data_IF_281600879854
#
_entry.id   IF_281600879854
#
_cell.length_a   1.000
_cell.length_b   1.000
_cell.length_c   1.000
_cell.angle_alpha   90.00
_cell.angle_beta   90.00
_cell.angle_gamma   90.00
#
_symmetry.space_group_name_H-M   'P 1'
#
loop_
_entity.id
_entity.type
_entity.pdbx_description
1 polymer ?
#
# COMPACT_ATOMS: atom_id res chain seq x y z
N UNK A 1 -13.32 13.95 -9.18
CA UNK A 1 -11.65 14.20 -8.55
C UNK A 1 -11.31 12.97 -8.93
N UNK A 2 -10.24 13.30 -9.62
CA UNK A 2 -9.46 12.03 -10.34
C UNK A 2 -8.57 11.00 -9.69
N UNK A 3 -8.43 9.78 -10.37
CA UNK A 3 -6.86 8.73 -9.52
C UNK A 3 -5.89 9.10 -9.11
N UNK A 4 -5.43 10.25 -9.84
CA UNK A 4 -3.94 10.70 -9.90
C UNK A 4 -3.66 11.41 -8.48
N UNK A 5 -4.44 11.79 -8.06
CA UNK A 5 -4.58 12.67 -6.78
C UNK A 5 -4.32 11.25 -5.59
N UNK A 6 -5.27 10.15 -5.72
CA UNK A 6 -4.65 9.38 -4.86
C UNK A 6 -3.45 8.86 -4.83
N UNK A 7 -3.26 8.43 -5.69
CA UNK A 7 -1.43 7.90 -6.40
C UNK A 7 -0.39 8.88 -5.68
N UNK A 8 -0.75 10.41 -5.84
CA UNK A 8 0.14 11.33 -5.40
C UNK A 8 0.22 11.56 -3.89
N UNK A 9 -1.02 11.43 -3.22
CA UNK A 9 -1.10 11.53 -1.64
C UNK A 9 -0.36 10.83 -1.32
N UNK A 10 -0.57 9.54 -1.36
CA UNK A 10 0.09 8.12 -0.96
C UNK A 10 1.57 8.12 -1.72
N UNK A 11 2.32 9.29 -2.56
CA UNK A 11 3.81 9.05 -2.38
C UNK A 11 4.07 10.13 -1.91
N UNK A 12 3.40 10.97 -1.65
CA UNK A 12 3.89 12.22 -0.66
C UNK A 12 3.45 11.87 1.01
N UNK A 13 3.09 10.43 1.31
CA UNK A 13 2.96 10.60 2.78
C UNK A 13 3.89 10.23 3.78
N UNK A 14 4.84 10.56 4.45
CA UNK A 14 5.89 10.55 5.28
C UNK A 14 5.73 9.19 5.81
N UNK A 15 4.42 8.60 6.46
CA UNK A 15 4.34 7.54 7.06
C UNK A 15 4.29 6.05 6.01
N UNK A 16 4.10 6.39 4.63
CA UNK A 16 4.32 5.63 3.67
C UNK A 16 5.89 5.40 3.07
N UNK A 17 5.98 6.70 3.18
CA UNK A 17 7.94 6.52 2.60
C UNK A 17 8.96 5.93 3.78
N UNK A 18 8.14 6.37 5.20
CA UNK A 18 9.19 5.58 6.39
C UNK A 18 8.88 4.35 6.26
N UNK A 19 7.89 3.57 6.21
CA UNK A 19 7.49 2.13 6.15
C UNK A 19 8.12 1.88 4.75
N UNK A 20 8.21 1.80 3.91
CA UNK A 20 9.36 1.95 2.26
C UNK A 20 10.76 1.92 2.86
N UNK A 21 10.83 2.88 3.55
CA UNK A 21 12.35 2.88 4.07
C UNK A 21 13.02 1.98 5.55
N UNK A 22 11.40 1.49 6.14
CA UNK A 22 12.12 0.77 7.49
C UNK A 22 11.87 -0.77 6.53
N UNK A 23 11.67 -1.21 5.20
CA UNK A 23 11.44 -2.47 4.82
C UNK A 23 10.17 -3.50 5.13
N UNK A 24 9.28 -2.19 5.86
CA UNK A 24 7.65 -2.69 6.47
C UNK A 24 6.81 -2.60 5.59
N UNK A 25 5.85 -3.62 5.04
CA UNK A 25 5.02 -4.17 4.31
C UNK A 25 3.68 -3.23 4.82
N UNK A 26 3.75 -2.23 5.43
CA UNK A 26 2.80 -1.42 6.19
C UNK A 26 1.81 -0.98 5.25
N UNK A 27 0.39 -2.14 4.91
CA UNK A 27 -0.76 -1.57 3.67
C UNK A 27 -1.55 -0.90 4.38
N UNK A 28 -1.59 -0.48 5.74
CA UNK A 28 -2.74 0.20 6.55
C UNK A 28 -2.36 1.59 5.93
N UNK A 29 -0.65 1.88 6.19
CA UNK A 29 -0.64 3.56 6.17
C UNK A 29 -0.45 3.88 4.85
N UNK A 30 -1.03 2.66 3.76
CA UNK A 30 -0.81 2.87 1.78
C UNK A 30 -2.68 3.39 2.25
N UNK A 31 -3.61 2.77 2.71
CA UNK A 31 -5.02 2.27 2.55
C UNK A 31 -5.73 3.74 3.45
N UNK A 32 -4.70 4.28 4.30
CA UNK A 32 -4.94 5.40 5.14
C UNK A 32 -4.63 6.86 4.49
N UNK A 33 -3.35 6.89 3.23
CA UNK A 33 -2.83 7.84 2.83
C UNK A 33 -4.30 8.14 1.83
N UNK A 34 -4.37 6.90 1.01
CA UNK A 34 -5.04 6.90 -0.21
C UNK A 34 -6.64 7.96 0.58
N UNK A 35 -7.18 7.29 1.93
CA UNK A 35 -8.68 7.96 2.46
C UNK A 35 -8.41 9.76 2.53
N UNK A 36 -7.12 9.84 3.16
CA UNK A 36 -6.70 11.40 2.96
C UNK A 36 -7.13 12.27 1.46
N UNK A 37 -6.35 11.26 0.00
CA UNK A 37 -6.68 11.66 -1.20
C UNK A 37 -7.94 12.92 -1.03
N UNK A 38 -9.00 12.66 -0.40
CA UNK A 38 -10.51 12.92 -0.45
C UNK A 38 -11.27 13.14 -1.98
N UNK A 39 -10.74 11.82 -2.39
CA UNK A 39 -11.25 10.92 -3.63
C UNK A 39 -12.65 9.86 -3.06
N UNK A 40 -13.39 10.07 -3.65
CA UNK A 40 -14.46 8.83 -3.39
C UNK A 40 -13.91 7.73 -3.96
N UNK A 41 -13.84 6.42 -3.29
CA UNK A 41 -13.64 4.89 -3.60
C UNK A 41 -14.10 4.17 -2.32
N UNK A 42 -14.58 2.99 -2.64
CA UNK A 42 -14.85 1.92 -1.64
C UNK A 42 -13.32 1.13 -1.01
N UNK A 43 -13.13 1.08 0.01
CA UNK A 43 -12.08 0.97 0.68
C UNK A 43 -12.05 -0.54 0.74
N UNK A 44 -13.62 -1.35 0.88
CA UNK A 44 -13.93 -2.91 0.23
C UNK A 44 -13.26 -3.53 -0.77
N UNK A 45 -13.27 -2.54 -1.79
CA UNK A 45 -12.85 -3.02 -2.69
C UNK A 45 -11.75 -2.69 -3.39
N UNK A 46 -10.71 -2.18 -2.64
CA UNK A 46 -9.38 -1.96 -2.92
C UNK A 46 -8.49 -3.26 -2.27
N UNK A 47 -7.46 -3.40 -3.59
CA UNK A 47 -6.61 -4.32 -3.36
C UNK A 47 -5.20 -3.45 -3.70
N UNK A 48 -4.40 -3.65 -2.49
CA UNK A 48 -2.71 -3.89 -2.24
C UNK A 48 -1.57 -4.60 -2.87
N UNK A 49 -0.55 -4.60 -3.76
CA UNK A 49 0.43 -5.44 -4.03
C UNK A 49 1.49 -4.93 -3.83
N UNK A 50 2.71 -5.79 -3.36
CA UNK A 50 3.90 -5.20 -3.78
C UNK A 50 4.63 -6.33 -4.68
N UNK A 51 5.14 -5.51 -5.45
CA UNK A 51 5.21 -6.34 -7.19
C UNK A 51 4.43 -7.24 -6.78
N UNK A 52 4.33 -9.25 -7.11
CA UNK A 52 3.41 -10.09 -7.55
C UNK A 52 3.00 -10.69 -6.20
N UNK A 53 3.23 -9.59 -5.25
CA UNK A 53 2.68 -10.20 -3.85
C UNK A 53 1.34 -9.61 -3.58
N UNK A 54 -0.14 -9.98 -3.66
CA UNK A 54 -1.42 -9.55 -2.93
C UNK A 54 -1.41 -9.12 -1.57
N UNK A 55 -1.33 -8.26 -0.77
CA UNK A 55 -1.15 -7.94 0.46
C UNK A 55 -2.32 -7.98 0.91
N UNK A 56 -3.54 -7.01 -0.02
CA UNK A 56 -4.56 -6.49 0.44
C UNK A 56 -5.38 -7.30 -0.57
N UNK A 57 -6.77 -7.85 -0.11
CA UNK A 57 -7.41 -8.04 -1.74
C UNK A 57 -8.85 -7.69 -0.77
N UNK A 58 -10.14 -7.12 -1.27
CA UNK A 58 -11.19 -6.40 -1.31
C UNK A 58 -10.81 -5.88 -0.10
N UNK A 59 -10.12 -4.88 0.65
CA UNK A 59 -9.73 -4.16 1.55
C UNK A 59 -9.52 -5.20 3.25
N UNK A 60 -9.16 -6.16 2.74
CA UNK A 60 -9.02 -7.24 3.91
C UNK A 60 -7.41 -7.71 3.56
N UNK A 61 -6.63 -7.93 4.71
CA UNK A 61 -5.13 -8.63 4.41
C UNK A 61 -5.00 -9.81 4.12
N UNK A 62 -4.04 -9.88 3.15
CA UNK A 62 -4.05 -11.52 2.83
C UNK A 62 -3.59 -12.52 3.98
N UNK A 63 -2.75 -11.91 5.38
CA UNK A 63 -2.34 -12.74 6.20
C UNK A 63 -0.75 -12.77 6.20
N UNK A 64 -0.57 -13.34 7.54
CA UNK A 64 1.03 -13.42 7.33
C UNK A 64 2.11 -14.12 6.36
N UNK A 65 1.47 -15.02 5.94
CA UNK A 65 2.58 -15.25 4.75
C UNK A 65 2.34 -14.09 3.60
N UNK A 66 1.51 -13.49 3.03
CA UNK A 66 1.64 -12.18 2.17
C UNK A 66 2.43 -11.18 3.07
N UNK A 67 2.36 -11.10 4.08
CA UNK A 67 3.12 -10.00 4.77
C UNK A 67 4.08 -10.73 4.40
N UNK A 68 4.95 -11.49 4.87
CA UNK A 68 6.13 -11.94 4.94
C UNK A 68 6.89 -11.83 3.54
N UNK A 69 6.25 -12.39 2.80
CA UNK A 69 6.45 -12.22 1.25
C UNK A 69 6.28 -10.42 0.63
N UNK A 70 5.71 -9.74 1.36
CA UNK A 70 5.67 -8.54 0.99
C UNK A 70 6.93 -7.87 1.92
N UNK A 71 7.50 -8.53 2.56
CA UNK A 71 8.32 -7.79 3.22
C UNK A 71 9.71 -8.16 2.50
N UNK A 72 9.89 -9.41 2.15
CA UNK A 72 11.01 -9.71 0.95
C UNK A 72 11.10 -8.86 -0.06
N UNK A 73 9.96 -8.67 -1.05
CA UNK A 73 9.81 -7.78 -1.63
C UNK A 73 10.26 -6.47 -1.51
N UNK A 74 10.03 -5.22 -0.76
CA UNK A 74 10.19 -4.09 0.07
C UNK A 74 11.85 -4.39 0.31
N UNK A 75 12.52 -5.64 0.45
CA UNK A 75 14.02 -5.67 0.36
C UNK A 75 15.30 -5.43 -0.70
N UNK A 76 14.31 -5.69 -1.82
CA UNK A 76 15.01 -5.89 -2.95
C UNK A 76 15.34 -4.08 -3.31
N UNK A 77 16.05 -3.77 -3.60
CA UNK A 77 17.11 -2.75 -4.45
C UNK A 77 15.71 -1.68 -5.19
N UNK A 78 15.21 -2.34 -5.69
CA UNK A 78 14.04 -2.03 -6.91
C UNK A 78 12.63 -2.89 -6.78
N UNK A 79 11.73 -2.22 -6.33
CA UNK A 79 10.69 -2.81 -6.86
C UNK A 79 9.42 -2.47 -7.52
N UNK A 80 8.44 -3.26 -8.48
CA UNK A 80 7.30 -2.46 -9.25
C UNK A 80 5.90 -2.28 -8.37
#
# INVERSE_FOLDING_TARGET
MTPEKIAKTVANSNLVKTALFGEDANWGRILAAAGRSWVEFDPGLVDISFDDVLMVKNGMGCGDVAEKEATKVLKKPSFR
#
